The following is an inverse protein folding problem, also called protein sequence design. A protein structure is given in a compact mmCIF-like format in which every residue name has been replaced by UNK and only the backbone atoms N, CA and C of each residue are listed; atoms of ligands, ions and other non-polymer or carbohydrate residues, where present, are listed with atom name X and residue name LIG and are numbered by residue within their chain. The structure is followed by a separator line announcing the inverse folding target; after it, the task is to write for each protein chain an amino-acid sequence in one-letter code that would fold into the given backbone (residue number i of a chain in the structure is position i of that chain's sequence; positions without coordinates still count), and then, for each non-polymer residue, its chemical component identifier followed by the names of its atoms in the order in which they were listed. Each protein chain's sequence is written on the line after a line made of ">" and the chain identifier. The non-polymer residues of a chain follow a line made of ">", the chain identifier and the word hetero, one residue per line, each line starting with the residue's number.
data_IF_315087431895
#
_entry.id   IF_315087431895
#
_cell.length_a   1.000
_cell.length_b   1.000
_cell.length_c   1.000
_cell.angle_alpha   90.00
_cell.angle_beta   90.00
_cell.angle_gamma   90.00
#
_symmetry.space_group_name_H-M   'P 1'
#
loop_
_entity.id
_entity.type
_entity.pdbx_description
1 polymer ?
#
# COMPACT_ATOMS: atom_id res chain seq x y z
N UNK A 1 27.23 -5.44 -7.64
CA UNK A 1 26.06 -6.07 -8.23
C UNK A 1 24.52 -5.24 -7.62
N UNK A 2 23.93 -4.24 -7.89
CA UNK A 2 23.23 -3.47 -6.98
C UNK A 2 21.81 -3.62 -7.92
N UNK A 3 21.07 -4.95 -7.83
CA UNK A 3 19.95 -5.54 -8.30
C UNK A 3 19.06 -3.85 -8.05
N UNK A 4 18.77 -3.31 -8.69
CA UNK A 4 17.56 -1.91 -9.36
C UNK A 4 16.08 -2.62 -8.73
N UNK A 5 15.77 -2.46 -7.32
CA UNK A 5 14.71 -2.68 -6.90
C UNK A 5 14.05 -1.98 -7.67
N UNK A 6 12.58 -2.67 -8.60
CA UNK A 6 11.91 -2.06 -9.44
C UNK A 6 11.04 -1.27 -8.96
N UNK A 7 10.39 -0.22 -9.03
CA UNK A 7 9.21 0.55 -8.35
C UNK A 7 8.33 -0.57 -8.54
N UNK A 8 7.86 -0.90 -7.68
CA UNK A 8 6.93 -2.20 -7.31
C UNK A 8 5.51 -0.60 -7.90
N UNK A 9 5.09 -1.01 -9.48
CA UNK A 9 3.95 -0.05 -9.64
C UNK A 9 2.83 -0.77 -9.01
N UNK A 10 2.00 0.01 -8.65
CA UNK A 10 0.47 -0.56 -7.34
C UNK A 10 0.17 -1.66 -8.38
N UNK A 11 0.41 -2.71 -7.69
CA UNK A 11 -0.39 -4.25 -8.17
C UNK A 11 -1.67 -3.35 -8.55
N UNK A 12 -2.07 -3.23 -10.08
CA UNK A 12 -3.82 -3.12 -10.17
C UNK A 12 -4.22 -4.55 -10.18
N UNK A 13 -5.42 -4.88 -8.74
CA UNK A 13 -6.75 -5.75 -9.35
C UNK A 13 -7.90 -5.07 -9.33
N UNK A 14 -8.78 -6.21 -10.18
CA UNK A 14 -9.87 -5.88 -10.03
C UNK A 14 -10.62 -6.95 -9.34
N UNK A 15 -11.98 -6.88 -8.55
CA UNK A 15 -12.85 -7.87 -8.51
C UNK A 15 -13.95 -8.31 -9.18
N UNK A 16 -13.79 -8.94 -9.52
CA UNK A 16 -15.02 -9.80 -10.29
C UNK A 16 -16.26 -9.84 -9.47
N UNK A 17 -17.63 -10.41 -9.88
CA UNK A 17 -18.63 -10.59 -9.82
C UNK A 17 -19.02 -11.47 -8.38
N UNK A 18 -17.90 -12.56 -8.35
CA UNK A 18 -17.81 -13.48 -7.63
C UNK A 18 -16.81 -13.07 -6.15
N UNK A 19 -16.27 -11.96 -6.50
CA UNK A 19 -15.15 -11.58 -5.56
C UNK A 19 -14.17 -12.45 -5.69
N UNK A 20 -13.20 -12.75 -6.58
CA UNK A 20 -12.24 -13.15 -7.05
C UNK A 20 -11.64 -11.94 -7.57
N UNK A 21 -10.04 -12.04 -7.52
CA UNK A 21 -9.08 -10.96 -7.52
C UNK A 21 -8.47 -11.41 -9.07
N UNK A 22 -8.60 -10.18 -10.09
CA UNK A 22 -8.30 -10.45 -11.43
C UNK A 22 -7.16 -9.54 -11.61
N UNK A 23 -5.39 -10.08 -11.63
CA UNK A 23 -4.50 -9.54 -11.85
C UNK A 23 -4.29 -9.16 -13.31
N UNK A 24 -3.22 -8.42 -13.03
CA UNK A 24 -3.40 -7.72 -14.69
C UNK A 24 -2.43 -8.76 -15.87
N UNK A 25 -1.68 -9.70 -14.96
CA UNK A 25 -1.47 -10.67 -15.81
C UNK A 25 -2.47 -11.79 -16.22
N UNK A 26 -3.43 -11.75 -15.47
CA UNK A 26 -4.34 -12.77 -16.05
C UNK A 26 -4.39 -13.90 -14.95
N UNK A 27 -3.78 -13.99 -13.61
CA UNK A 27 -3.79 -14.90 -13.13
C UNK A 27 -5.33 -14.06 -11.74
N UNK A 28 -5.97 -15.33 -11.46
CA UNK A 28 -7.58 -15.12 -11.02
C UNK A 28 -6.88 -15.99 -9.51
N UNK A 29 -7.30 -14.68 -8.44
CA UNK A 29 -6.84 -15.56 -7.11
C UNK A 29 -8.59 -15.29 -6.68
N UNK A 30 -8.96 -16.74 -6.21
CA UNK A 30 -9.80 -16.96 -5.80
C UNK A 30 -10.47 -16.60 -4.57
N UNK A 31 -12.11 -16.41 -3.83
CA UNK A 31 -12.71 -15.41 -2.97
C UNK A 31 -11.95 -15.97 -1.74
N UNK A 32 -12.31 -17.41 -1.68
CA UNK A 32 -12.02 -18.29 -0.49
C UNK A 32 -10.40 -18.85 -0.15
N UNK A 33 -9.46 -18.57 -0.74
CA UNK A 33 -8.04 -19.16 -0.89
C UNK A 33 -7.72 -17.40 -0.18
N UNK A 34 -8.56 -16.46 0.21
CA UNK A 34 -8.12 -15.29 0.80
C UNK A 34 -7.81 -15.12 2.36
N UNK A 35 -6.87 -14.38 3.12
CA UNK A 35 -7.04 -13.72 4.33
C UNK A 35 -6.86 -12.50 4.17
N UNK A 36 -7.75 -11.54 4.92
CA UNK A 36 -7.61 -10.61 5.95
C UNK A 36 -6.10 -10.03 5.95
N UNK A 37 -4.83 -9.37 5.40
CA UNK A 37 -4.03 -9.09 5.86
C UNK A 37 -4.70 -7.76 6.79
N UNK A 38 -3.38 -8.01 8.09
CA UNK A 38 -3.73 -6.72 9.24
C UNK A 38 -2.81 -5.63 8.33
N UNK A 39 -3.02 -4.69 8.12
CA UNK A 39 -2.24 -3.71 8.15
C UNK A 39 -1.60 -2.08 9.04
N UNK A 40 -0.31 -2.34 9.51
CA UNK A 40 0.24 -1.70 10.67
C UNK A 40 1.02 -0.12 10.10
N UNK A 41 1.12 0.46 10.58
CA UNK A 41 1.74 2.18 10.14
C UNK A 41 2.30 2.69 11.34
N UNK A 42 3.20 3.33 11.47
CA UNK A 42 3.75 4.34 12.30
C UNK A 42 2.97 5.57 12.68
N UNK A 43 2.73 5.43 13.97
CA UNK A 43 2.05 6.85 14.19
C UNK A 43 3.05 8.04 14.50
N UNK A 44 3.51 8.17 16.24
CA UNK A 44 4.31 8.53 16.66
C UNK A 44 5.56 7.92 17.84
N UNK A 45 6.21 6.96 16.94
CA UNK A 45 7.46 6.56 17.61
C UNK A 45 7.13 4.71 17.49
N UNK A 46 5.83 4.30 17.99
CA UNK A 46 5.08 2.81 17.37
C UNK A 46 4.00 2.73 16.44
N UNK A 47 4.25 1.30 16.27
CA UNK A 47 3.02 0.88 15.39
C UNK A 47 1.67 0.43 16.05
N UNK A 48 0.30 0.95 15.33
CA UNK A 48 -0.63 0.74 15.11
C UNK A 48 -1.35 0.19 14.24
N UNK A 49 -2.19 -0.53 13.97
CA UNK A 49 -3.68 -1.22 13.27
C UNK A 49 -4.08 0.35 12.32
N UNK A 50 -3.83 0.16 11.55
CA UNK A 50 -4.69 1.22 10.96
C UNK A 50 -5.89 0.97 10.98
N UNK A 51 -6.65 0.15 10.75
CA UNK A 51 -7.81 -0.41 11.25
C UNK A 51 -8.52 0.83 12.13
N UNK A 52 -7.27 1.09 13.18
CA UNK A 52 -7.95 1.88 14.65
C UNK A 52 -7.52 2.80 14.78
N UNK A 53 -7.66 3.71 13.35
CA UNK A 53 -7.38 4.65 13.31
C UNK A 53 -8.67 5.72 13.55
N UNK A 54 -8.73 6.96 14.20
CA UNK A 54 -9.45 7.83 13.80
C UNK A 54 -10.01 8.59 13.26
N UNK A 55 -10.87 9.49 13.02
CA UNK A 55 -10.97 10.13 11.90
C UNK A 55 -9.72 11.48 11.67
N UNK A 56 -9.36 11.59 13.23
CA UNK A 56 -8.75 12.94 13.24
C UNK A 56 -6.77 12.43 12.70
N UNK A 57 -6.59 11.18 13.11
CA UNK A 57 -5.53 10.69 12.16
C UNK A 57 -5.43 10.34 11.02
N UNK A 58 -6.63 9.95 10.29
CA UNK A 58 -6.61 9.80 8.55
C UNK A 58 -6.81 11.48 8.30
N UNK A 59 -7.41 11.86 8.69
CA UNK A 59 -6.66 13.27 8.43
C UNK A 59 -5.45 13.96 8.33
N UNK A 60 -4.82 13.92 9.90
CA UNK A 60 -3.22 14.29 9.57
C UNK A 60 -2.34 12.86 8.96
N UNK A 61 -2.63 11.66 8.65
CA UNK A 61 -1.75 11.08 7.56
C UNK A 61 -2.20 11.47 6.17
N UNK A 62 -3.14 11.83 6.03
CA UNK A 62 -3.30 12.65 4.42
C UNK A 62 -2.61 13.66 4.28
N UNK A 63 -2.10 14.34 4.97
CA UNK A 63 -1.38 16.11 5.04
C UNK A 63 0.23 15.26 5.27
N UNK A 64 0.62 14.04 5.38
CA UNK A 64 1.90 13.99 5.66
C UNK A 64 2.54 14.00 4.19
N UNK A 65 4.15 14.59 3.96
CA UNK A 65 4.75 14.61 3.29
C UNK A 65 5.39 13.60 2.70
N UNK A 66 5.72 12.80 1.99
CA UNK A 66 6.87 11.82 1.91
C UNK A 66 8.42 12.16 1.04
N UNK A 67 9.64 12.03 1.51
CA UNK A 67 10.85 12.42 0.87
C UNK A 67 10.65 11.93 -0.45
N UNK A 68 10.96 12.87 -1.73
CA UNK A 68 11.62 12.14 -2.41
C UNK A 68 13.27 11.71 -2.57
N UNK A 69 13.46 10.72 -3.24
CA UNK A 69 14.59 10.21 -3.54
C UNK A 69 15.02 10.78 -4.92
N UNK A 70 14.23 11.65 -5.44
CA UNK A 70 15.19 12.12 -6.55
C UNK A 70 16.55 13.33 -5.99
N UNK A 71 17.54 12.90 -5.87
CA UNK A 71 18.71 14.43 -5.80
C UNK A 71 17.96 15.26 -6.62
N UNK A 72 17.58 16.49 -5.69
CA UNK A 72 17.42 18.01 -5.76
C UNK A 72 18.82 18.93 -6.59
N UNK A 73 18.97 19.28 -7.83
CA UNK A 73 19.73 19.88 -8.29
C UNK A 73 19.65 21.08 -7.95
N UNK A 74 20.92 21.42 -6.77
CA UNK A 74 21.31 22.75 -6.19
C UNK A 74 21.77 23.69 -7.06
N UNK A 75 20.82 24.89 -7.59
CA UNK A 75 21.90 25.99 -8.55
C UNK A 75 22.38 26.77 -7.23
#
# INVERSE_FOLDING_TARGET
>A
MHKRLKEVSPLNYKEDREGNLVLEDGTIIPAERRQRAEVYSRIVGYLRPVEQWNDGKQAEFADRKTYSTTPVAHV
#
